data_IF_233673796821
#
_entry.id   IF_233673796821
#
_cell.length_a   1.000
_cell.length_b   1.000
_cell.length_c   1.000
_cell.angle_alpha   90.00
_cell.angle_beta   90.00
_cell.angle_gamma   90.00
#
_symmetry.space_group_name_H-M   'P 1'
#
loop_
_entity.id
_entity.type
_entity.pdbx_description
1 polymer ?
#
# COMPACT_ATOMS: atom_id res chain seq x y z
N UNK A 1 11.46 -19.22 -6.86
CA UNK A 1 11.74 -17.80 -6.25
C UNK A 1 11.35 -18.07 -4.80
N UNK A 2 11.40 -17.24 -3.95
CA UNK A 2 11.04 -17.67 -2.47
C UNK A 2 9.58 -16.94 -2.26
N UNK A 3 9.28 -17.42 -1.05
CA UNK A 3 7.85 -16.94 -0.69
C UNK A 3 7.72 -15.43 -0.62
N UNK A 4 8.84 -14.57 -0.08
CA UNK A 4 9.35 -13.03 0.22
C UNK A 4 9.25 -12.47 -1.08
N UNK A 5 10.00 -12.93 -1.89
CA UNK A 5 9.97 -12.03 -3.05
C UNK A 5 8.53 -12.52 -3.78
N UNK A 6 8.07 -13.37 -4.19
CA UNK A 6 6.69 -13.61 -4.48
C UNK A 6 5.78 -12.07 -3.78
N UNK A 7 6.02 -11.75 -2.83
CA UNK A 7 5.22 -11.26 -1.90
C UNK A 7 5.48 -9.18 -1.81
N UNK A 8 6.74 -9.60 -2.53
CA UNK A 8 7.43 -8.45 -2.69
C UNK A 8 7.01 -7.89 -4.07
N UNK A 9 6.92 -8.48 -4.92
CA UNK A 9 6.28 -8.43 -6.43
C UNK A 9 4.99 -8.13 -6.49
N UNK A 10 4.46 -9.01 -5.35
CA UNK A 10 2.60 -8.56 -5.37
C UNK A 10 2.86 -7.17 -4.61
N UNK A 11 3.71 -6.51 -3.93
CA UNK A 11 3.23 -5.34 -3.37
C UNK A 11 4.17 -4.30 -4.71
N UNK A 12 5.09 -4.75 -4.86
CA UNK A 12 5.68 -3.82 -5.86
C UNK A 12 4.87 -3.34 -7.31
N UNK A 13 3.75 -4.23 -7.28
CA UNK A 13 2.49 -4.15 -9.13
C UNK A 13 1.53 -3.99 -8.39
N UNK A 14 1.07 -3.93 -6.54
CA UNK A 14 0.13 -3.23 -6.10
C UNK A 14 0.06 -2.07 -6.05
N UNK A 15 1.41 -1.35 -5.69
CA UNK A 15 2.07 -0.19 -5.68
C UNK A 15 2.04 0.53 -6.87
N UNK A 16 2.59 0.29 -7.94
CA UNK A 16 2.22 0.54 -9.20
C UNK A 16 0.67 0.96 -9.50
N UNK A 17 -0.11 0.16 -9.52
CA UNK A 17 -1.56 0.83 -9.37
C UNK A 17 -1.83 1.73 -8.80
N UNK A 18 -1.89 1.43 -7.27
CA UNK A 18 -2.10 2.79 -6.57
C UNK A 18 -1.47 4.15 -7.01
N UNK A 19 -0.33 3.90 -7.34
CA UNK A 19 0.74 5.14 -8.08
C UNK A 19 -0.30 5.59 -9.17
N UNK A 20 -0.48 4.83 -10.47
CA UNK A 20 -1.66 5.28 -11.62
C UNK A 20 -2.80 5.85 -10.66
N UNK A 21 -3.49 5.21 -10.14
CA UNK A 21 -4.49 6.10 -9.56
C UNK A 21 -4.38 7.26 -8.67
N UNK A 22 -3.18 7.85 -8.03
CA UNK A 22 -2.60 8.66 -7.19
C UNK A 22 -2.63 9.94 -8.36
N UNK A 23 -1.86 9.97 -9.59
CA UNK A 23 -1.57 10.38 -10.52
C UNK A 23 -3.08 11.11 -11.02
N UNK A 24 -3.64 9.93 -11.29
CA UNK A 24 -5.14 10.54 -12.04
C UNK A 24 -6.13 10.79 -11.08
N UNK A 25 -6.30 10.82 -10.15
CA UNK A 25 -7.00 11.48 -8.92
C UNK A 25 -6.41 13.19 -8.95
N UNK A 26 -4.91 13.67 -9.03
CA UNK A 26 -4.21 14.84 -9.28
C UNK A 26 -4.69 15.29 -10.67
N UNK A 27 -4.70 14.87 -11.66
CA UNK A 27 -4.99 15.34 -12.74
C UNK A 27 -5.93 15.58 -12.64
N UNK A 28 -7.17 14.73 -11.88
CA UNK A 28 -8.58 15.17 -11.75
C UNK A 28 -9.07 16.61 -10.78
N UNK A 29 -7.81 16.83 -10.27
CA UNK A 29 -7.95 17.96 -9.25
C UNK A 29 -8.98 17.64 -7.95
N UNK A 30 -9.11 16.45 -7.88
CA UNK A 30 -9.43 15.48 -6.77
C UNK A 30 -8.27 15.44 -5.32
N UNK A 31 -9.04 15.99 -4.45
CA UNK A 31 -8.40 16.17 -2.65
C UNK A 31 -6.72 16.12 -3.78
N UNK A 32 -6.10 17.09 -3.65
CA UNK A 32 -5.01 16.85 -4.35
C UNK A 32 -3.76 17.42 -2.65
N UNK A 33 -4.35 17.87 -1.85
CA UNK A 33 -3.94 17.92 -0.57
C UNK A 33 -3.33 16.34 0.54
N UNK A 34 -4.31 15.47 -0.48
CA UNK A 34 -3.92 13.93 0.11
C UNK A 34 -3.31 13.02 -0.88
N UNK A 35 -2.07 13.56 -0.61
CA UNK A 35 -0.60 13.60 -1.41
C UNK A 35 0.08 12.54 -0.90
N UNK A 36 0.11 11.03 -0.73
CA UNK A 36 0.97 10.16 -0.25
C UNK A 36 2.47 10.28 -0.17
N UNK A 37 2.57 11.02 -1.47
CA UNK A 37 3.92 11.30 -2.24
C UNK A 37 4.71 12.55 -1.10
N UNK A 38 3.81 13.53 -1.38
CA UNK A 38 3.74 14.68 -0.44
C UNK A 38 4.12 14.70 0.93
N UNK A 39 3.38 13.83 1.62
CA UNK A 39 3.38 13.32 3.10
C UNK A 39 4.45 12.91 3.30
N UNK A 40 5.05 12.00 2.64
CA UNK A 40 5.84 11.30 2.89
C UNK A 40 6.80 11.75 2.85
N UNK A 41 7.19 12.96 1.55
CA UNK A 41 8.55 13.51 1.42
C UNK A 41 8.40 14.46 2.80
N UNK A 42 7.53 15.42 3.29
CA UNK A 42 7.41 16.09 4.12
C UNK A 42 7.85 15.63 5.54
N UNK A 43 7.46 14.36 6.00
CA UNK A 43 7.81 13.90 6.98
C UNK A 43 9.28 13.21 7.02
N UNK A 44 9.73 12.90 5.69
CA UNK A 44 11.36 12.56 5.88
C UNK A 44 11.76 13.82 6.46
N UNK A 45 11.51 15.33 5.43
CA UNK A 45 12.13 16.51 5.47
C UNK A 45 12.04 16.74 7.15
N UNK A 46 11.07 16.53 7.80
CA UNK A 46 11.21 17.21 9.22
C UNK A 46 11.30 16.06 10.00
N UNK A 47 11.68 14.94 10.34
CA UNK A 47 11.84 14.09 11.08
C UNK A 47 13.56 13.09 10.57
N UNK A 48 13.79 13.51 9.40
CA UNK A 48 15.04 12.48 8.88
C UNK A 48 16.22 13.68 8.50
N UNK A 49 15.91 15.25 8.53
CA UNK A 49 16.51 15.74 7.78
C UNK A 49 16.94 15.49 6.24
N UNK A 50 16.23 14.94 5.62
CA UNK A 50 16.20 14.63 3.95
C UNK A 50 16.22 15.28 3.09
N UNK A 51 16.64 15.87 1.87
CA UNK A 51 15.96 16.99 0.95
C UNK A 51 14.68 16.72 1.07
N UNK A 52 13.49 18.40 1.01
CA UNK A 52 12.27 18.08 0.57
C UNK A 52 11.99 18.03 -0.97
N UNK A 53 12.60 16.75 -1.53
CA UNK A 53 12.22 16.35 -3.18
C UNK A 53 11.48 15.16 -3.26
N UNK A 54 10.65 15.68 -3.91
CA UNK A 54 9.45 14.74 -4.53
C UNK A 54 10.27 12.99 -4.57
N UNK A 55 11.45 13.10 -5.19
CA UNK A 55 12.26 11.34 -5.32
C UNK A 55 12.18 11.09 -4.18
N UNK A 56 12.31 11.70 -2.88
CA UNK A 56 12.52 10.82 -1.43
C UNK A 56 10.91 10.36 -1.03
N UNK A 57 10.23 11.54 -1.25
CA UNK A 57 8.47 10.61 -1.14
C UNK A 57 7.87 9.80 -2.23
N UNK A 58 8.70 9.55 -3.33
CA UNK A 58 8.62 8.46 -4.43
C UNK A 58 9.31 7.16 -3.44
N UNK A 59 10.08 7.28 -3.09
CA UNK A 59 11.21 6.41 -3.25
C UNK A 59 10.91 5.79 -1.56
N UNK A 60 9.93 6.84 -0.60
CA UNK A 60 9.72 6.03 0.35
C UNK A 60 7.80 5.38 0.09
N UNK A 61 7.30 5.73 -0.80
CA UNK A 61 6.34 5.18 -1.35
C UNK A 61 6.45 4.13 -1.64
N UNK A 62 7.18 3.84 -2.77
CA UNK A 62 7.73 2.40 -3.29
C UNK A 62 8.05 1.45 -2.27
N UNK A 63 9.37 1.50 -1.55
CA UNK A 63 9.85 0.97 0.03
C UNK A 63 8.88 0.22 0.50
N UNK A 64 8.00 1.47 1.19
CA UNK A 64 6.97 1.06 1.76
C UNK A 64 5.99 -0.08 1.17
N UNK A 65 5.42 0.49 0.16
CA UNK A 65 4.49 -0.60 -0.79
C UNK A 65 4.96 -2.15 -1.05
N UNK A 66 6.54 -2.10 -1.57
CA UNK A 66 6.62 -3.16 -1.49
C UNK A 66 7.74 -3.90 -0.97
N UNK A 67 8.24 -3.09 -0.13
CA UNK A 67 9.28 -4.15 1.11
C UNK A 67 8.67 -3.91 2.34
N UNK A 68 8.19 -3.36 2.82
CA UNK A 68 7.57 -3.02 4.64
C UNK A 68 5.95 -3.93 4.35
N UNK A 69 5.33 -3.42 3.43
CA UNK A 69 3.81 -4.22 3.36
C UNK A 69 4.28 -5.32 2.36
N UNK A 70 4.86 -5.69 1.45
CA UNK A 70 4.84 -7.12 0.64
C UNK A 70 5.61 -8.16 1.79
N UNK A 71 6.66 -7.54 2.77
CA UNK A 71 6.92 -8.52 3.69
C UNK A 71 5.95 -9.02 4.85
N UNK A 72 5.52 -7.56 5.33
CA UNK A 72 4.42 -7.81 6.08
C UNK A 72 2.98 -9.18 5.58
N UNK A 73 2.59 -8.54 4.43
CA UNK A 73 1.53 -9.52 3.77
C UNK A 73 2.10 -10.92 4.11
N UNK A 74 3.42 -11.51 3.81
CA UNK A 74 3.79 -12.74 3.71
C UNK A 74 4.29 -13.46 5.16
N UNK A 75 4.30 -12.58 6.28
CA UNK A 75 4.20 -12.66 7.80
C UNK A 75 2.91 -12.69 8.34
N UNK A 76 1.82 -12.45 8.36
CA UNK A 76 1.25 -12.16 8.49
C UNK A 76 -0.29 -13.01 7.62
N UNK A 77 0.78 -13.73 6.60
CA UNK A 77 -0.53 -14.33 5.75
C UNK A 77 -1.44 -15.09 6.52
N UNK A 78 -0.46 -15.85 7.54
CA UNK A 78 -1.42 -16.89 8.27
C UNK A 78 -2.67 -17.03 9.01
N UNK A 79 -2.45 -15.52 9.73
CA UNK A 79 -2.94 -14.86 10.66
C UNK A 79 -4.34 -13.80 10.07
N UNK A 80 -4.48 -13.29 8.83
CA UNK A 80 -4.78 -12.39 8.46
C UNK A 80 -6.38 -13.55 7.73
N UNK A 81 -7.72 -13.28 8.03
CA UNK A 81 -8.79 -13.30 7.77
C UNK A 81 -8.74 -13.34 6.33
N UNK A 82 -10.23 -14.41 5.89
CA UNK A 82 -10.20 -14.58 4.66
C UNK A 82 -9.41 -16.25 4.16
N UNK A 83 -10.35 -17.31 3.46
CA UNK A 83 -10.10 -18.12 2.92
C UNK A 83 -9.00 -18.15 1.81
N UNK A 84 -8.81 -17.25 0.51
CA UNK A 84 -7.78 -16.84 -0.23
C UNK A 84 -7.33 -16.09 -0.17
N UNK A 85 -5.83 -16.30 -0.85
CA UNK A 85 -5.15 -14.39 -0.92
C UNK A 85 -5.41 -13.52 -1.24
N UNK A 86 -6.41 -13.23 -2.09
CA UNK A 86 -7.38 -11.88 -2.26
C UNK A 86 -8.18 -11.35 -1.30
N UNK A 87 -8.85 -12.29 -0.80
CA UNK A 87 -9.36 -11.97 0.67
C UNK A 87 -8.58 -11.05 1.98
N UNK A 88 -7.57 -12.48 2.29
CA UNK A 88 -6.20 -11.49 2.66
C UNK A 88 -5.59 -10.24 2.85
N UNK A 89 -5.55 -10.00 1.67
CA UNK A 89 -5.11 -8.76 0.62
C UNK A 89 -6.18 -7.49 1.22
N UNK A 90 -7.22 -7.83 1.41
CA UNK A 90 -8.30 -7.10 1.08
C UNK A 90 -8.20 -6.45 3.32
N UNK A 91 -7.97 -7.61 3.77
CA UNK A 91 -8.34 -7.42 5.26
C UNK A 91 -6.59 -7.05 5.48
N UNK A 92 -5.33 -7.00 4.70
CA UNK A 92 -4.54 -6.76 5.44
C UNK A 92 -4.79 -5.00 4.48
N UNK A 93 -5.29 -4.63 3.63
CA UNK A 93 -4.87 -3.33 3.12
C UNK A 93 -6.44 -2.67 4.20
N UNK A 94 -7.53 -2.92 4.87
CA UNK A 94 -8.06 -2.91 5.44
C UNK A 94 -7.53 -2.49 6.86
N UNK A 95 -6.38 -3.15 7.38
CA UNK A 95 -5.53 -2.93 8.37
C UNK A 95 -4.93 -1.29 8.03
N UNK A 96 -3.77 -1.57 6.59
CA UNK A 96 -3.40 -0.75 6.37
C UNK A 96 -3.77 0.69 6.78
N UNK A 97 -5.39 0.75 5.99
CA UNK A 97 -5.22 1.59 6.14
C UNK A 97 -6.15 2.32 7.53
N UNK A 98 -6.42 1.62 8.59
CA UNK A 98 -6.70 2.03 9.45
C UNK A 98 -5.72 2.89 9.99
N UNK A 99 -4.31 2.13 9.97
CA UNK A 99 -2.87 2.37 10.47
C UNK A 99 -2.81 3.90 10.12
N UNK A 100 -2.77 3.74 8.76
CA UNK A 100 -2.33 5.07 8.15
C UNK A 100 -3.55 6.51 8.48
N UNK A 101 -4.49 6.23 8.81
CA UNK A 101 -5.53 7.15 9.29
C UNK A 101 -5.57 7.52 10.43
N UNK A 102 -5.12 6.53 11.54
CA UNK A 102 -4.95 6.83 13.07
C UNK A 102 -3.47 7.75 13.22
N UNK A 103 -2.55 7.13 12.68
CA UNK A 103 -1.09 7.63 12.84
C UNK A 103 -0.53 8.38 11.83
N UNK A 104 -0.14 8.37 11.11
CA UNK A 104 0.19 9.90 9.72
C UNK A 104 -0.60 11.04 9.62
N UNK A 105 -2.04 10.34 9.71
CA UNK A 105 -3.03 11.30 9.29
C UNK A 105 -2.86 12.92 10.43
N UNK A 106 -3.11 12.39 11.50
CA UNK A 106 -2.73 12.97 12.81
C UNK A 106 -1.32 13.72 12.55
N UNK A 107 -0.12 13.28 12.31
CA UNK A 107 0.86 13.32 12.43
C UNK A 107 1.18 14.68 11.35
N UNK A 108 0.32 15.04 10.16
CA UNK A 108 0.52 15.69 9.67
C UNK A 108 -0.38 16.40 9.29
N UNK A 109 -0.88 16.80 10.88
CA UNK A 109 -1.98 17.69 11.19
C UNK A 109 -3.13 17.52 10.18
N UNK A 110 -3.65 16.83 9.37
CA UNK A 110 -5.31 15.98 9.10
C UNK A 110 -6.41 15.70 9.67
N UNK A 111 -5.50 15.73 11.38
CA UNK A 111 -6.89 14.52 11.90
C UNK A 111 -6.85 13.48 12.12
N UNK A 112 -7.52 12.84 13.23
CA UNK A 112 -7.72 11.51 13.24
C UNK A 112 -8.84 11.35 11.60
N UNK A 113 -8.57 10.09 10.83
CA UNK A 113 -9.52 10.14 9.98
C UNK A 113 -9.42 10.92 8.61
N UNK A 114 -7.83 11.93 8.99
CA UNK A 114 -7.81 12.91 7.75
C UNK A 114 -9.66 14.28 8.28
N UNK A 115 -10.44 13.55 8.79
CA UNK A 115 -11.38 14.78 9.08
C UNK A 115 -11.09 15.82 8.91
N UNK A 116 -10.30 16.63 9.04
CA UNK A 116 -9.87 18.41 9.03
C UNK A 116 -9.84 18.08 7.28
N UNK A 117 -9.83 17.43 6.22
CA UNK A 117 -9.94 17.53 5.13
C UNK A 117 -11.22 17.21 4.37
N UNK A 118 -12.63 17.04 5.39
CA UNK A 118 -13.43 16.06 5.40
C UNK A 118 -13.58 15.18 5.23
N UNK A 119 -15.22 14.35 5.03
CA UNK A 119 -15.55 12.88 5.15
C UNK A 119 -15.32 12.07 3.88
N UNK A 120 -14.76 12.79 2.97
CA UNK A 120 -14.23 12.14 2.01
C UNK A 120 -13.02 11.23 1.60
N UNK A 121 -11.87 12.17 2.50
CA UNK A 121 -10.54 12.11 2.88
C UNK A 121 -10.70 10.30 3.12
N UNK A 122 -11.46 9.89 4.31
CA UNK A 122 -11.02 9.11 4.89
C UNK A 122 -11.43 7.60 3.61
N UNK A 123 -12.77 7.76 2.70
CA UNK A 123 -13.48 7.16 1.94
C UNK A 123 -12.85 7.10 1.16
N UNK A 124 -12.28 8.10 0.22
CA UNK A 124 -11.30 7.79 -1.13
C UNK A 124 -10.13 6.77 -0.72
N UNK A 125 -9.35 7.00 0.72
CA UNK A 125 -8.59 6.73 1.08
C UNK A 125 -8.23 5.30 1.32
N UNK A 126 -9.55 4.91 2.06
CA UNK A 126 -10.56 3.18 2.06
C UNK A 126 -10.76 3.03 0.38
N UNK A 127 -10.95 3.16 -0.51
CA UNK A 127 -11.18 2.96 -1.81
C UNK A 127 -9.54 2.55 -2.52
N UNK A 128 -8.75 3.47 -2.47
CA UNK A 128 -7.80 3.10 -2.88
C UNK A 128 -7.19 2.05 -2.31
N UNK A 129 -6.87 1.57 -0.62
CA UNK A 129 -6.27 1.04 -0.41
C UNK A 129 -6.88 -0.70 -0.71
N UNK A 130 -8.01 -0.63 -0.29
CA UNK A 130 -9.32 -1.87 -1.24
C UNK A 130 -8.63 -2.05 -2.22
N UNK A 131 -8.42 -1.36 -3.37
CA UNK A 131 -8.02 -1.54 -4.78
C UNK A 131 -6.31 -2.41 -4.85
N UNK A 132 -5.16 -1.64 -3.49
CA UNK A 132 -4.37 -1.69 -3.55
C UNK A 132 -3.85 -3.43 -2.77
N UNK A 133 -4.90 -3.74 -1.93
CA UNK A 133 -5.30 -5.10 -1.37
C UNK A 133 -5.50 -6.15 -2.35
N UNK A 134 -6.25 -5.73 -2.83
CA UNK A 134 -7.01 -6.45 -4.19
C UNK A 134 -6.13 -6.95 -4.90
N UNK A 135 -5.22 -5.75 -5.50
CA UNK A 135 -4.03 -6.47 -6.37
C UNK A 135 -3.18 -7.29 -6.02
N UNK A 136 -2.83 -6.56 -4.42
CA UNK A 136 -1.34 -7.14 -3.66
C UNK A 136 -1.95 -9.07 -3.55
N UNK A 137 -3.20 -9.23 -3.27
CA UNK A 137 -3.86 -10.28 -2.55
C UNK A 137 -4.24 -11.71 -3.97
N UNK A 138 -4.64 -10.59 -5.20
CA UNK A 138 -4.51 -11.53 -6.41
C UNK A 138 -3.14 -11.78 -7.16
N UNK A 139 -2.32 -10.62 -7.07
CA UNK A 139 -0.99 -10.93 -7.85
C UNK A 139 0.38 -11.95 -6.97
N UNK A 140 -0.28 -11.94 -5.58
CA UNK A 140 0.61 -12.91 -5.00
C UNK A 140 0.23 -14.31 -4.85
N UNK A 141 -1.87 -14.62 -5.06
CA UNK A 141 -2.13 -15.98 -4.78
C UNK A 141 -1.76 -16.55 -6.53
N UNK A 142 -1.90 -15.85 -7.30
CA UNK A 142 -1.28 -16.28 -9.08
C UNK A 142 0.42 -16.59 -8.82
N UNK A 143 1.05 -15.82 -8.26
CA UNK A 143 2.29 -16.49 -8.11
C UNK A 143 2.39 -17.52 -7.30
N UNK A 144 1.90 -17.64 -6.34
CA UNK A 144 1.93 -18.98 -5.24
C UNK A 144 1.58 -19.94 -6.33
N UNK A 145 0.11 -20.06 -7.19
CA UNK A 145 -0.33 -20.78 -8.00
C UNK A 145 0.61 -21.66 -9.09
N UNK A 146 1.15 -20.76 -9.73
CA UNK A 146 1.89 -20.84 -10.65
C UNK A 146 3.45 -21.88 -10.04
N UNK A 147 3.66 -21.28 -8.97
CA UNK A 147 5.34 -21.77 -8.56
C UNK A 147 5.11 -23.42 -8.10
N UNK A 148 3.12 -23.60 -7.21
CA UNK A 148 3.31 -24.97 -7.16
C UNK A 148 2.84 -25.86 -8.24
N UNK A 149 2.82 -25.20 -9.35
CA UNK A 149 2.22 -25.88 -10.53
C UNK A 149 3.68 -26.14 -10.78
N UNK A 150 4.84 -25.58 -11.13
CA UNK A 150 6.31 -25.88 -11.64
C UNK A 150 6.86 -26.55 -10.81
N UNK A 151 6.91 -26.73 -9.44
CA UNK A 151 7.74 -27.98 -8.43
C UNK A 151 6.43 -29.50 -8.72
N UNK A 152 5.45 -29.44 -9.26
CA UNK A 152 4.58 -30.78 -9.50
C UNK A 152 5.03 -31.19 -10.63
N UNK A 153 5.90 -30.48 -11.23
CA UNK A 153 6.11 -30.74 -12.85
C UNK A 153 7.86 -31.36 -12.69
N UNK A 154 8.71 -30.63 -11.97
CA UNK A 154 9.74 -30.81 -11.86
C UNK A 154 10.47 -32.04 -10.18
N UNK A 155 10.67 -32.88 -10.69
CA UNK A 155 10.93 -33.92 -9.42
C UNK A 155 11.92 -33.61 -8.86
#
# INVERSE_FOLDING_TARGET
MSCYIRSMVAGFAATVVLSLLLLMKVAMGLMPELNPVAMLTDMAHANMGMPASPMVGWVAHFMIGTVLWGILFKLLYGLLPGGNAFLKGISLSVLAWLLMMILPMPMVGAGLFGMKLGMMAPVMTLMMHLIWGAVLGYTYGRLQANSSATRAVTP
#
